data_IF_978665816699
#
_entry.id   IF_978665816699
#
_cell.length_a   1.000
_cell.length_b   1.000
_cell.length_c   1.000
_cell.angle_alpha   90.00
_cell.angle_beta   90.00
_cell.angle_gamma   90.00
#
_symmetry.space_group_name_H-M   'P 1'
#
loop_
_entity.id
_entity.type
_entity.pdbx_description
1 polymer ?
#
# COMPACT_ATOMS: atom_id res chain seq x y z
N UNK A 1 3.13 -24.90 11.18
CA UNK A 1 3.49 -24.11 9.78
C UNK A 1 2.06 -23.53 9.24
N UNK A 2 0.92 -24.24 8.90
CA UNK A 2 0.07 -23.47 8.77
C UNK A 2 -0.91 -22.46 9.84
N UNK A 3 -0.79 -23.15 11.28
CA UNK A 3 -1.28 -22.73 11.96
C UNK A 3 -0.48 -21.09 12.31
N UNK A 4 1.08 -21.36 11.57
CA UNK A 4 1.38 -19.75 11.74
C UNK A 4 1.02 -18.85 11.33
N UNK A 5 0.62 -19.32 9.67
CA UNK A 5 0.79 -18.34 8.36
C UNK A 5 -1.19 -18.20 9.19
N UNK A 6 -1.91 -18.59 9.21
CA UNK A 6 -2.99 -18.14 9.23
C UNK A 6 -3.76 -17.73 10.80
N UNK A 7 -3.21 -17.71 11.95
CA UNK A 7 -3.27 -17.39 13.04
C UNK A 7 -2.60 -15.83 13.37
N UNK A 8 -1.02 -16.57 13.92
CA UNK A 8 -0.48 -15.69 14.11
C UNK A 8 0.23 -14.36 12.91
N UNK A 9 0.54 -14.94 12.20
CA UNK A 9 0.19 -13.56 10.95
C UNK A 9 -0.80 -12.70 10.77
N UNK A 10 -2.26 -13.36 10.51
CA UNK A 10 -3.04 -13.08 10.51
C UNK A 10 -3.08 -11.75 11.68
N UNK A 11 -3.40 -12.01 13.29
CA UNK A 11 -3.24 -11.61 14.55
C UNK A 11 -2.13 -10.57 14.61
N UNK A 12 -0.94 -10.66 13.90
CA UNK A 12 0.00 -9.91 14.01
C UNK A 12 -0.15 -8.62 13.12
N UNK A 13 -0.68 -8.78 11.36
CA UNK A 13 -0.61 -8.01 10.70
C UNK A 13 -2.18 -7.24 11.23
N UNK A 14 -3.08 -7.40 11.52
CA UNK A 14 -4.01 -6.66 12.25
C UNK A 14 -3.59 -5.97 13.34
N UNK A 15 -2.54 -6.24 15.05
CA UNK A 15 -2.37 -5.82 15.49
C UNK A 15 -1.52 -4.19 14.96
N UNK A 16 -1.09 -4.67 13.66
CA UNK A 16 0.38 -3.83 13.12
C UNK A 16 -0.62 -2.31 12.79
N UNK A 17 -1.58 -3.04 11.64
CA UNK A 17 -2.78 -1.99 11.18
C UNK A 17 -3.31 -1.36 12.04
N UNK A 18 -3.76 -2.28 13.38
CA UNK A 18 -3.95 -0.66 14.81
C UNK A 18 -2.99 0.13 15.20
N UNK A 19 -1.76 -0.60 14.97
CA UNK A 19 -0.66 0.34 15.49
C UNK A 19 -0.59 1.77 14.57
N UNK A 20 -0.39 1.38 13.21
CA UNK A 20 -0.80 2.29 12.31
C UNK A 20 -1.66 3.26 12.30
N UNK A 21 -2.88 2.90 12.51
CA UNK A 21 -4.12 3.21 12.86
C UNK A 21 -4.03 4.65 13.87
N UNK A 22 -3.65 3.67 14.98
CA UNK A 22 -3.19 4.83 16.43
C UNK A 22 -1.95 6.11 16.05
N UNK A 23 -1.03 5.49 15.38
CA UNK A 23 0.11 6.16 14.88
C UNK A 23 -0.08 7.22 13.87
N UNK A 24 -1.17 7.24 13.13
CA UNK A 24 -1.58 8.26 12.27
C UNK A 24 -1.91 8.94 13.20
N UNK A 25 -3.03 9.14 13.77
CA UNK A 25 -4.03 9.95 14.63
C UNK A 25 -3.30 10.92 15.30
N UNK A 26 -2.26 10.44 15.79
CA UNK A 26 -1.35 11.22 16.25
C UNK A 26 -0.02 11.78 15.98
N UNK A 27 0.01 11.67 14.28
CA UNK A 27 1.01 12.13 13.05
C UNK A 27 0.42 13.19 12.82
N UNK A 28 1.75 14.34 12.72
CA UNK A 28 1.32 15.51 11.79
C UNK A 28 1.29 15.38 10.84
N UNK A 29 1.93 14.20 9.98
CA UNK A 29 1.67 13.97 8.34
C UNK A 29 0.64 13.02 8.34
N UNK A 30 0.09 12.58 8.78
CA UNK A 30 -0.89 11.27 8.64
C UNK A 30 -0.64 10.54 7.37
N UNK A 31 0.70 10.25 7.39
CA UNK A 31 0.94 9.16 5.91
C UNK A 31 1.13 7.39 6.71
N UNK A 32 0.98 7.42 7.55
CA UNK A 32 1.57 5.98 8.05
C UNK A 32 0.17 4.82 7.34
N UNK A 33 -0.62 5.30 6.77
CA UNK A 33 -1.70 4.24 6.28
C UNK A 33 -1.49 4.08 5.01
N UNK A 34 -0.75 5.00 4.08
CA UNK A 34 -0.60 5.40 2.60
C UNK A 34 0.97 5.35 2.41
N UNK A 35 1.43 4.06 1.46
CA UNK A 35 2.77 4.58 0.84
C UNK A 35 3.01 5.64 0.31
N UNK A 36 2.89 6.97 0.61
CA UNK A 36 2.91 7.85 -0.44
C UNK A 36 4.51 8.32 -0.03
N UNK A 37 4.55 8.76 -1.22
CA UNK A 37 6.36 9.18 -1.27
C UNK A 37 6.71 10.23 -1.37
N UNK A 38 7.72 10.80 -0.80
CA UNK A 38 8.16 12.18 -1.22
C UNK A 38 7.85 12.97 -1.90
N UNK A 39 7.55 12.66 -3.26
CA UNK A 39 6.62 12.85 -4.36
C UNK A 39 5.38 13.11 -4.66
N UNK A 40 4.42 12.79 -3.45
CA UNK A 40 3.29 12.77 -3.36
C UNK A 40 2.99 11.00 -3.94
N UNK A 41 1.41 10.92 -4.02
CA UNK A 41 0.11 9.92 -4.93
C UNK A 41 0.26 10.18 -6.51
N UNK A 42 1.27 9.23 -6.87
CA UNK A 42 0.82 9.03 -8.52
C UNK A 42 -0.04 7.69 -9.00
N UNK A 43 -1.22 8.18 -9.69
CA UNK A 43 -2.22 7.04 -9.93
C UNK A 43 -2.24 7.18 -11.58
N UNK A 44 -1.72 6.15 -12.65
CA UNK A 44 -2.25 5.94 -13.83
C UNK A 44 -3.66 5.22 -14.01
N UNK A 45 -5.07 6.30 -14.63
CA UNK A 45 -6.17 5.53 -14.41
C UNK A 45 -6.42 5.83 -16.02
N UNK A 46 -7.03 4.50 -16.82
CA UNK A 46 -7.59 4.71 -17.88
C UNK A 46 -8.93 4.48 -17.72
N UNK A 47 -10.00 5.40 -18.82
CA UNK A 47 -11.16 5.66 -18.19
C UNK A 47 -12.07 5.83 -19.91
N UNK A 48 -12.28 5.03 -20.04
CA UNK A 48 -13.26 5.53 -21.57
C UNK A 48 -12.01 5.63 -22.74
N UNK A 49 -11.01 4.38 -22.54
CA UNK A 49 -9.65 4.83 -24.10
C UNK A 49 -9.13 6.02 -23.71
N UNK A 50 -9.02 6.85 -22.58
CA UNK A 50 -8.20 8.03 -21.84
C UNK A 50 -7.46 7.73 -21.01
N UNK A 51 -6.22 7.94 -20.82
CA UNK A 51 -5.02 7.51 -20.33
C UNK A 51 -5.19 9.28 -19.08
N UNK A 52 -5.46 9.02 -17.72
CA UNK A 52 -5.48 10.12 -16.63
C UNK A 52 -4.29 9.89 -15.85
N UNK A 53 -3.39 10.99 -15.59
CA UNK A 53 -2.35 10.85 -14.54
C UNK A 53 -2.80 11.79 -13.84
N UNK A 54 -2.46 11.37 -12.49
CA UNK A 54 -3.46 11.68 -11.46
C UNK A 54 -2.21 12.35 -10.17
N UNK A 55 -1.50 13.08 -9.96
CA UNK A 55 -0.26 13.30 -8.82
C UNK A 55 -1.67 13.91 -8.20
N UNK A 56 -0.96 14.12 -6.48
CA UNK A 56 -1.76 14.66 -5.53
C UNK A 56 -0.72 14.45 -4.21
N UNK A 57 -0.67 15.70 -3.51
CA UNK A 57 0.45 16.16 -2.72
C UNK A 57 -0.11 14.84 -1.46
N UNK A 58 -1.11 14.89 -1.27
CA UNK A 58 -2.17 13.86 0.05
C UNK A 58 -2.85 13.44 -0.20
N UNK A 59 -3.53 12.57 0.77
CA UNK A 59 -5.05 11.77 1.17
C UNK A 59 -5.09 12.37 2.63
N UNK A 60 -5.93 13.04 2.59
CA UNK A 60 -6.68 13.09 3.84
C UNK A 60 -7.81 12.62 4.02
N UNK A 61 -8.65 11.30 4.44
CA UNK A 61 -9.39 10.87 4.77
C UNK A 61 -10.09 10.49 3.33
N UNK A 62 -11.39 10.66 2.60
CA UNK A 62 -11.59 10.63 1.61
C UNK A 62 -11.45 12.08 0.47
N UNK A 63 -10.53 12.30 1.17
CA UNK A 63 -10.23 14.25 0.36
C UNK A 63 -8.33 13.81 -0.34
N UNK A 64 -8.32 13.63 -1.84
CA UNK A 64 -7.15 14.06 -2.41
C UNK A 64 -7.05 15.90 -2.30
N UNK A 65 -5.76 16.03 -1.89
CA UNK A 65 -5.55 17.54 -1.91
C UNK A 65 -4.32 18.17 -2.22
N UNK A 66 -4.22 18.78 -3.47
CA UNK A 66 -3.70 20.02 -4.17
C UNK A 66 -3.43 18.85 -5.24
N UNK A 67 -4.18 18.24 -5.85
CA UNK A 67 -4.31 17.18 -7.00
C UNK A 67 -4.21 18.02 -8.19
N UNK A 68 -3.27 17.18 -9.81
CA UNK A 68 -3.38 17.47 -10.74
C UNK A 68 -3.43 16.59 -11.27
N UNK A 69 -4.49 16.38 -12.28
CA UNK A 69 -5.40 15.58 -13.49
C UNK A 69 -4.46 15.90 -14.72
N UNK A 70 -3.72 15.50 -15.33
CA UNK A 70 -3.87 15.28 -16.98
C UNK A 70 -4.18 14.34 -17.27
N UNK A 71 -5.23 15.01 -18.51
CA UNK A 71 -6.03 13.97 -19.06
C UNK A 71 -5.07 13.67 -21.06
N UNK A 72 -4.91 12.44 -21.18
CA UNK A 72 -4.53 12.40 -22.73
C UNK A 72 -5.31 11.28 -23.55
N UNK A 73 -5.15 11.28 -24.63
CA UNK A 73 -5.83 10.63 -26.10
C UNK A 73 -5.34 9.07 -25.95
N UNK A 74 -5.73 8.28 -26.84
CA UNK A 74 -5.22 7.08 -27.51
C UNK A 74 -3.80 7.17 -27.89
N UNK A 75 -3.32 8.08 -28.16
CA UNK A 75 -1.95 9.20 -28.82
C UNK A 75 -0.99 9.49 -28.11
N UNK A 76 -1.68 10.01 -26.95
CA UNK A 76 -1.24 10.15 -25.60
C UNK A 76 -0.82 11.97 -25.77
N UNK A 77 -1.56 12.80 -26.56
CA UNK A 77 -1.70 13.58 -27.31
C UNK A 77 -2.37 14.81 -25.81
N UNK A 78 -1.98 15.76 -25.08
CA UNK A 78 -2.51 16.24 -24.06
C UNK A 78 -4.15 17.00 -24.83
N UNK A 79 -5.23 16.31 -23.98
CA UNK A 79 -6.48 16.64 -23.64
C UNK A 79 -6.51 18.04 -22.96
N UNK A 80 -6.36 17.52 -21.74
CA UNK A 80 -7.08 18.41 -20.55
C UNK A 80 -5.82 18.56 -19.42
N UNK A 81 -5.43 19.62 -18.73
CA UNK A 81 -5.53 19.19 -16.99
C UNK A 81 -6.16 20.21 -16.26
N UNK A 82 -6.48 19.23 -15.08
CA UNK A 82 -7.33 20.21 -14.13
C UNK A 82 -6.51 19.97 -12.59
N UNK A 83 -7.04 21.17 -12.23
CA UNK A 83 -6.09 21.74 -11.20
C UNK A 83 -7.32 21.95 -9.42
N UNK A 84 -6.90 21.40 -8.51
CA UNK A 84 -7.85 21.58 -7.30
C UNK A 84 -7.43 21.41 -6.46
N UNK A 85 -7.41 21.93 -5.47
CA UNK A 85 -6.91 22.01 -3.92
C UNK A 85 -7.64 20.64 -3.10
N UNK A 86 -8.54 20.21 -3.43
CA UNK A 86 -9.97 19.52 -2.58
C UNK A 86 -10.78 18.56 -3.60
N UNK A 87 -9.87 17.40 -3.98
CA UNK A 87 -11.11 16.43 -4.37
C UNK A 87 -12.14 14.99 -3.82
N UNK A 88 -12.87 15.33 -3.88
CA UNK A 88 -13.51 13.69 -2.98
C UNK A 88 -13.70 12.55 -3.93
N UNK A 89 -13.08 11.74 -3.17
CA UNK A 89 -12.71 10.25 -4.12
C UNK A 89 -13.50 9.12 -3.10
N UNK A 90 -14.48 9.59 -2.60
CA UNK A 90 -15.21 8.44 -2.19
C UNK A 90 -15.69 7.51 -2.99
N UNK A 91 -16.28 7.74 -4.05
CA UNK A 91 -17.25 6.98 -5.13
C UNK A 91 -16.28 7.29 -6.51
N UNK A 92 -16.82 6.11 -7.04
CA UNK A 92 -16.03 6.42 -8.46
C UNK A 92 -16.25 7.61 -9.23
N UNK A 93 -17.44 8.18 -8.87
CA UNK A 93 -17.48 9.54 -9.47
C UNK A 93 -16.99 10.52 -8.34
N UNK A 94 -15.51 11.24 -8.50
CA UNK A 94 -14.99 12.04 -7.90
C UNK A 94 -15.57 13.59 -8.17
N UNK A 95 -15.65 13.85 -6.73
CA UNK A 95 -16.16 15.81 -7.33
C UNK A 95 -15.06 16.48 -6.36
N UNK A 96 -14.60 17.31 -7.87
CA UNK A 96 -13.74 17.97 -8.09
C UNK A 96 -14.35 19.25 -7.21
N UNK A 97 -13.76 20.16 -6.38
CA UNK A 97 -14.22 21.28 -5.96
C UNK A 97 -13.11 22.65 -6.67
N UNK A 98 -13.81 23.85 -6.37
CA UNK A 98 -12.83 24.29 -7.36
C UNK A 98 -11.83 24.18 -8.08
N UNK A 99 -11.74 23.76 -9.25
CA UNK A 99 -11.15 23.08 -9.87
C UNK A 99 -10.57 24.23 -10.89
N UNK A 100 -9.47 24.76 -10.96
CA UNK A 100 -8.88 25.63 -12.42
C UNK A 100 -8.75 24.08 -13.35
N UNK A 101 -9.57 24.17 -14.85
CA UNK A 101 -9.15 23.26 -16.08
C UNK A 101 -8.29 24.19 -17.47
N UNK A 102 -8.01 23.98 -17.45
CA UNK A 102 -6.42 24.10 -18.48
C UNK A 102 -6.86 23.18 -19.92
N UNK A 103 -6.94 24.16 -21.14
CA UNK A 103 -7.33 23.28 -22.54
C UNK A 103 -7.04 24.29 -23.25
N UNK A 104 -6.10 24.04 -24.57
CA UNK A 104 -5.63 24.64 -25.19
C UNK A 104 -5.31 25.85 -24.83
N UNK A 105 -4.43 25.87 -23.82
CA UNK A 105 -3.68 27.82 -23.26
C UNK A 105 -4.72 28.26 -22.72
N UNK A 106 -5.94 27.78 -22.65
CA UNK A 106 -6.99 28.74 -21.91
C UNK A 106 -6.79 28.29 -20.57
N UNK A 107 -7.10 28.80 -19.48
CA UNK A 107 -7.73 27.96 -18.37
C UNK A 107 -9.38 28.88 -17.54
N UNK A 108 -10.28 27.85 -17.53
CA UNK A 108 -11.15 28.15 -16.79
C UNK A 108 -11.59 27.29 -15.44
N UNK A 109 -12.13 28.56 -14.05
CA UNK A 109 -12.38 28.44 -13.41
C UNK A 109 -14.10 27.58 -13.29
N UNK A 110 -14.04 26.16 -12.36
CA UNK A 110 -15.36 25.90 -11.93
C UNK A 110 -15.23 25.64 -10.41
N UNK A 111 -16.58 25.84 -10.01
CA UNK A 111 -17.07 25.18 -8.65
C UNK A 111 -16.98 24.29 -8.25
N UNK A 112 -17.22 23.29 -9.33
CA UNK A 112 -17.58 21.88 -9.21
C UNK A 112 -17.46 20.51 -10.31
N UNK A 113 -16.91 20.04 -10.42
CA UNK A 113 -16.13 19.49 -11.88
C UNK A 113 -16.84 17.62 -11.47
N UNK A 114 -17.46 16.90 -12.06
CA UNK A 114 -17.47 15.71 -11.99
C UNK A 114 -16.24 14.79 -12.88
N UNK A 115 -15.72 13.77 -12.23
CA UNK A 115 -14.87 12.98 -12.91
C UNK A 115 -14.31 11.45 -12.74
N UNK A 116 -14.88 10.69 -13.66
CA UNK A 116 -14.92 9.08 -13.36
C UNK A 116 -13.69 8.61 -13.49
N UNK A 117 -13.67 7.55 -12.41
CA UNK A 117 -12.60 6.95 -12.16
C UNK A 117 -12.47 5.84 -11.66
N UNK A 118 -11.61 5.02 -12.32
CA UNK A 118 -11.72 3.45 -11.53
C UNK A 118 -10.86 3.42 -10.17
N UNK A 119 -10.73 4.49 -9.87
CA UNK A 119 -10.59 4.58 -8.10
C UNK A 119 -11.61 5.28 -7.83
N UNK A 120 -11.74 4.62 -6.33
CA UNK A 120 -12.68 4.81 -4.68
C UNK A 120 -11.08 5.11 -3.90
N UNK A 121 -11.64 5.79 -2.58
CA UNK A 121 -11.57 6.08 -1.50
C UNK A 121 -10.34 4.25 -0.77
N UNK A 122 -11.38 3.27 -0.98
CA UNK A 122 -10.97 2.26 -0.59
C UNK A 122 -10.39 1.21 -1.50
N UNK A 123 -10.12 1.46 -3.21
CA UNK A 123 -9.22 1.10 -4.12
C UNK A 123 -7.60 1.41 -3.35
N UNK A 124 -7.67 3.27 -3.73
CA UNK A 124 -6.85 3.85 -3.11
C UNK A 124 -6.07 2.98 -2.01
N UNK A 125 -6.66 3.33 -0.64
CA UNK A 125 -6.01 2.85 0.82
C UNK A 125 -5.54 1.27 0.21
N UNK A 126 -6.03 0.66 -0.51
CA UNK A 126 -6.22 -1.07 -0.34
C UNK A 126 -4.47 -0.58 -1.11
N UNK A 127 -4.45 -0.27 -2.33
CA UNK A 127 -2.94 -0.14 -3.50
C UNK A 127 -1.98 0.61 -2.63
N UNK A 128 -2.30 1.71 -1.84
CA UNK A 128 -1.29 2.38 -0.96
C UNK A 128 -1.19 1.90 0.55
N UNK A 129 -1.66 0.82 0.85
CA UNK A 129 -1.55 0.59 2.17
C UNK A 129 0.14 -0.23 2.31
N UNK A 130 0.37 0.06 3.70
CA UNK A 130 1.14 -0.60 4.17
C UNK A 130 1.88 -2.24 4.09
N UNK A 131 2.16 -2.78 2.88
CA UNK A 131 1.81 -4.44 2.92
C UNK A 131 2.09 -5.37 3.90
N UNK A 132 3.53 -4.62 5.23
CA UNK A 132 3.33 -5.12 6.49
C UNK A 132 2.16 -5.06 7.36
N UNK A 133 1.48 -4.71 7.18
CA UNK A 133 -0.19 -4.86 7.87
C UNK A 133 -1.23 -5.41 7.03
N UNK A 134 -0.74 -6.19 5.94
CA UNK A 134 -2.42 -6.47 5.33
C UNK A 134 -2.52 -8.18 5.68
N UNK A 135 -3.38 -8.28 5.78
CA UNK A 135 -2.96 -10.09 5.72
C UNK A 135 -3.02 -11.09 4.25
N UNK A 136 -2.63 -12.16 4.81
CA UNK A 136 -2.14 -13.17 3.48
C UNK A 136 -3.72 -12.98 2.38
N UNK A 137 -4.32 -12.62 2.53
CA UNK A 137 -5.83 -13.29 2.07
C UNK A 137 -5.79 -11.34 1.33
N UNK A 138 -5.63 -10.26 1.89
CA UNK A 138 -5.39 -9.02 1.57
C UNK A 138 -4.13 -8.83 0.60
N UNK A 139 -2.86 -8.94 0.62
CA UNK A 139 -2.24 -9.40 -0.11
C UNK A 139 -2.21 -10.01 -1.39
N UNK A 140 -2.78 -11.22 -1.13
CA UNK A 140 -3.06 -11.66 -2.55
C UNK A 140 -4.57 -11.31 -3.87
N UNK A 141 -5.49 -10.25 -3.01
CA UNK A 141 -6.30 -9.68 -3.30
C UNK A 141 -5.79 -8.33 -4.19
N UNK A 142 -5.04 -7.69 -3.76
CA UNK A 142 -3.92 -6.60 -3.38
C UNK A 142 -2.95 -6.89 -5.07
N UNK A 143 -2.39 -8.53 -5.13
CA UNK A 143 -2.11 -8.64 -6.34
C UNK A 143 -2.22 -8.58 -7.31
N UNK A 144 -3.68 -9.16 -7.70
CA UNK A 144 -4.96 -9.45 -8.26
C UNK A 144 -5.32 -7.95 -9.23
N UNK A 145 -5.41 -6.75 -7.83
CA UNK A 145 -5.80 -5.78 -8.11
C UNK A 145 -4.50 -4.88 -9.07
N UNK A 146 -3.12 -5.35 -8.81
CA UNK A 146 -2.27 -4.46 -8.94
C UNK A 146 -2.03 -5.09 -10.91
N UNK A 147 -2.48 -6.49 -10.94
CA UNK A 147 -2.30 -7.10 -12.43
C UNK A 147 -3.53 -6.43 -13.15
N UNK A 148 -4.62 -6.29 -12.59
CA UNK A 148 -5.37 -5.68 -13.72
C UNK A 148 -5.09 -4.01 -13.72
N UNK A 149 -4.47 -3.51 -13.65
CA UNK A 149 -4.16 -2.14 -13.61
C UNK A 149 -2.83 -1.80 -14.28
N UNK A 150 -2.31 -3.22 -14.48
CA UNK A 150 -0.57 -3.14 -15.21
C UNK A 150 0.28 -2.90 -14.37
N UNK A 151 0.31 -2.58 -12.58
CA UNK A 151 1.12 -2.12 -11.84
C UNK A 151 2.19 -3.41 -11.58
N UNK A 152 3.05 -2.92 -11.26
CA UNK A 152 4.59 -4.25 -10.84
C UNK A 152 4.19 -4.68 -9.82
N UNK A 153 3.92 -6.07 -9.74
CA UNK A 153 3.54 -6.91 -8.67
C UNK A 153 4.86 -7.29 -7.59
N UNK A 154 5.98 -6.69 -8.26
CA UNK A 154 7.21 -7.17 -7.55
C UNK A 154 7.17 -7.14 -6.04
N UNK A 155 6.62 -5.97 -5.41
CA UNK A 155 7.05 -5.59 -3.71
C UNK A 155 5.85 -6.63 -3.06
N UNK A 156 4.64 -7.02 -3.79
CA UNK A 156 3.78 -7.62 -2.74
C UNK A 156 4.07 -9.33 -3.10
N UNK A 157 4.44 -9.54 -4.34
CA UNK A 157 5.42 -11.20 -4.14
C UNK A 157 6.43 -10.92 -3.19
N UNK A 158 6.93 -10.30 -3.12
CA UNK A 158 8.34 -10.15 -2.31
C UNK A 158 7.70 -10.40 -0.62
N UNK A 159 6.81 -9.80 -0.48
CA UNK A 159 5.92 -9.99 0.92
C UNK A 159 5.05 -11.27 1.11
N UNK A 160 4.81 -11.59 -0.08
CA UNK A 160 3.54 -12.61 -0.07
C UNK A 160 4.64 -14.01 0.19
N UNK A 161 5.98 -14.11 -0.33
CA UNK A 161 7.21 -15.18 -0.23
C UNK A 161 7.76 -14.72 1.06
N UNK A 162 8.04 -13.72 1.45
CA UNK A 162 8.07 -13.39 2.72
C UNK A 162 7.56 -13.95 3.99
N UNK A 163 6.39 -13.65 4.08
CA UNK A 163 4.89 -14.84 4.12
C UNK A 163 5.04 -16.10 4.45
N UNK A 164 5.39 -16.27 3.41
CA UNK A 164 5.86 -18.19 2.91
C UNK A 164 6.56 -19.20 3.60
N UNK A 165 7.76 -17.93 3.37
CA UNK A 165 9.28 -18.58 4.04
C UNK A 165 9.27 -18.61 5.30
N UNK A 166 8.48 -17.50 6.12
CA UNK A 166 8.42 -17.68 8.00
C UNK A 166 8.48 -19.23 8.47
N UNK A 167 7.41 -19.86 8.13
CA UNK A 167 7.22 -21.25 8.73
C UNK A 167 8.33 -22.22 8.58
N UNK A 168 8.81 -22.36 7.53
CA UNK A 168 10.07 -23.02 6.76
C UNK A 168 11.05 -22.39 8.01
N UNK A 169 11.82 -21.22 8.10
CA UNK A 169 12.85 -20.64 8.91
C UNK A 169 12.56 -21.08 10.30
N UNK A 170 11.42 -21.02 10.97
CA UNK A 170 10.77 -21.98 12.51
C UNK A 170 11.15 -23.25 12.37
N UNK A 171 11.24 -24.12 11.50
CA UNK A 171 11.80 -25.25 11.20
C UNK A 171 12.81 -25.87 11.52
N UNK A 172 13.31 -24.44 10.91
CA UNK A 172 15.42 -25.22 10.67
C UNK A 172 15.90 -24.76 11.97
N UNK A 173 15.31 -23.65 12.51
CA UNK A 173 15.64 -22.84 13.66
C UNK A 173 15.29 -23.80 14.67
N UNK A 174 14.12 -24.76 15.48
CA UNK A 174 13.46 -25.43 15.61
C UNK A 174 14.62 -26.98 15.92
N UNK A 175 14.94 -27.59 14.38
CA UNK A 175 16.34 -28.26 14.48
C UNK A 175 17.69 -27.78 14.64
N UNK A 176 17.57 -26.95 14.49
CA UNK A 176 19.01 -26.55 15.08
C UNK A 176 19.24 -26.17 16.55
N UNK A 177 18.12 -25.66 16.98
CA UNK A 177 17.94 -25.45 18.12
C UNK A 177 17.49 -26.76 19.11
N UNK A 178 17.42 -28.20 18.89
CA UNK A 178 17.28 -29.28 19.24
C UNK A 178 18.58 -30.01 18.71
N UNK A 179 19.35 -29.65 17.83
CA UNK A 179 20.69 -30.13 17.41
C UNK A 179 21.41 -29.92 18.84
N UNK A 180 22.04 -28.36 18.74
CA UNK A 180 22.74 -27.92 20.11
C UNK A 180 22.04 -28.45 21.16
N UNK A 181 21.33 -28.56 20.96
CA UNK A 181 20.44 -28.99 23.07
C UNK A 181 20.99 -30.43 23.36
N UNK A 182 20.92 -31.10 22.00
CA UNK A 182 21.27 -32.71 22.25
C UNK A 182 22.83 -32.98 22.06
N UNK A 183 23.63 -31.90 21.28
CA UNK A 183 24.77 -31.88 21.38
C UNK A 183 25.49 -31.59 22.76
N UNK A 184 25.35 -30.67 23.24
CA UNK A 184 25.09 -30.07 24.20
C UNK A 184 24.83 -30.58 25.88
N UNK A 185 24.10 -31.72 25.97
CA UNK A 185 23.70 -32.26 26.89
C UNK A 185 25.09 -33.37 27.64
N UNK A 186 25.79 -33.37 26.73
CA UNK A 186 27.52 -34.40 26.97
C UNK A 186 28.60 -32.96 27.52
N UNK A 187 28.05 -31.93 27.70
CA UNK A 187 28.50 -31.00 28.91
C UNK A 187 28.42 -30.67 29.62
N UNK A 188 28.94 -30.45 30.98
CA UNK A 188 28.47 -30.26 32.53
C UNK A 188 28.77 -28.00 32.10
N UNK A 189 28.56 -27.51 31.16
CA UNK A 189 28.59 -26.25 30.99
C UNK A 189 27.43 -25.75 31.02
N UNK A 190 26.49 -24.96 31.73
CA UNK A 190 25.47 -24.50 31.49
C UNK A 190 25.29 -23.15 31.08
N UNK A 191 26.41 -22.42 31.35
CA UNK A 191 26.86 -20.81 30.21
C UNK A 191 27.37 -21.40 28.83
N UNK A 192 27.96 -22.06 28.83
CA UNK A 192 28.15 -22.51 27.29
C UNK A 192 26.93 -22.81 26.33
N UNK A 193 25.99 -23.73 26.99
CA UNK A 193 24.81 -23.72 26.66
C UNK A 193 23.68 -22.52 26.10
N UNK A 194 24.20 -21.46 26.67
CA UNK A 194 23.12 -20.15 27.15
C UNK A 194 24.04 -19.10 25.24
N UNK A 195 25.41 -19.35 25.88
CA UNK A 195 26.30 -18.10 24.73
C UNK A 195 25.60 -19.33 23.04
N UNK A 196 25.73 -20.55 23.11
CA UNK A 196 25.33 -21.01 21.63
C UNK A 196 24.08 -20.52 21.37
N UNK A 197 22.90 -20.38 22.11
CA UNK A 197 21.81 -20.02 22.08
C UNK A 197 21.60 -18.96 21.67
N UNK A 198 22.60 -18.01 22.17
CA UNK A 198 22.29 -16.37 21.86
C UNK A 198 22.73 -16.05 20.75
N UNK A 199 23.50 -16.72 19.85
CA UNK A 199 24.62 -16.40 18.36
C UNK A 199 23.64 -17.64 17.45
#
# INVERSE_FOLDING_TARGET
GILTITVFYSLSSNLQHYYLQVKNQFSKDKLYLAVINKNGLWIKDIVDGQTNIINSSKIDNNFLTNTFITTFDKEFNLIRSVKSNKIDIKDNEWLIYDATIFKNNISQKSELVKFRSNFNQERIESLFSNLSSLSLLKLLDLRQNYKSLNYSTVDVDMQIYKVATYPLLLVIMTILSSIIMLYTKKSNSKVFKIIIGLF
#
